data_IF_056055250018
#
_entry.id   IF_056055250018
#
_cell.length_a   1.000
_cell.length_b   1.000
_cell.length_c   1.000
_cell.angle_alpha   90.00
_cell.angle_beta   90.00
_cell.angle_gamma   90.00
#
_symmetry.space_group_name_H-M   'P 1'
#
loop_
_entity.id
_entity.type
_entity.pdbx_description
1 polymer ?
#
# COMPACT_ATOMS: atom_id res chain seq x y z
N UNK A 1 25.71 4.93 -2.41
CA UNK A 1 26.40 4.69 -3.72
C UNK A 1 25.27 5.06 -5.13
N UNK A 2 24.25 4.79 -5.25
CA UNK A 2 23.47 5.31 -6.53
C UNK A 2 23.35 6.64 -6.50
N UNK A 3 23.42 7.87 -5.78
CA UNK A 3 23.28 8.74 -5.96
C UNK A 3 24.48 9.43 -6.32
N UNK A 4 25.50 9.17 -5.71
CA UNK A 4 27.35 9.87 -6.35
C UNK A 4 27.60 9.15 -7.68
N UNK A 5 27.17 8.00 -7.65
CA UNK A 5 27.49 7.24 -9.22
C UNK A 5 26.37 8.24 -10.31
N UNK A 6 25.07 8.53 -9.83
CA UNK A 6 24.45 9.28 -10.42
C UNK A 6 25.06 10.92 -10.41
N UNK A 7 25.34 11.50 -9.86
CA UNK A 7 26.04 12.93 -10.00
C UNK A 7 27.27 12.92 -10.43
N UNK A 8 28.18 11.73 -10.79
CA UNK A 8 29.08 12.09 -11.29
C UNK A 8 29.16 11.58 -12.91
N UNK A 9 27.75 10.79 -13.28
CA UNK A 9 27.05 10.73 -14.45
C UNK A 9 26.56 11.76 -15.21
N UNK A 10 25.50 12.65 -14.78
CA UNK A 10 25.00 13.72 -15.05
C UNK A 10 25.45 15.11 -15.08
N UNK A 11 26.82 15.35 -14.17
CA UNK A 11 27.73 16.28 -14.17
C UNK A 11 28.72 16.04 -14.79
N UNK A 12 29.05 14.97 -14.92
CA UNK A 12 30.17 14.76 -15.82
C UNK A 12 31.94 14.93 -14.93
N UNK A 13 31.75 14.55 -13.74
CA UNK A 13 32.74 14.50 -12.25
C UNK A 13 33.84 14.12 -12.70
N UNK A 14 34.66 14.79 -13.03
CA UNK A 14 36.08 13.61 -12.93
C UNK A 14 36.43 13.10 -11.22
N UNK A 15 36.14 11.28 -11.48
CA UNK A 15 36.83 11.05 -10.08
C UNK A 15 36.10 10.01 -10.23
N UNK A 16 35.98 8.78 -9.20
CA UNK A 16 35.61 7.43 -8.83
C UNK A 16 34.85 7.96 -7.28
N UNK A 17 33.95 6.76 -7.13
CA UNK A 17 32.87 6.83 -6.08
C UNK A 17 33.78 6.35 -4.76
N UNK A 18 34.31 7.32 -3.88
CA UNK A 18 34.82 6.98 -3.21
C UNK A 18 34.41 5.87 -1.88
N UNK A 19 32.92 5.92 -1.96
CA UNK A 19 32.37 4.91 -1.55
C UNK A 19 31.89 2.92 -2.36
N UNK A 20 32.68 3.07 -3.21
CA UNK A 20 32.67 1.21 -4.07
C UNK A 20 33.89 1.20 -2.99
N UNK A 21 33.47 -0.12 -2.80
CA UNK A 21 34.10 -1.44 -2.06
C UNK A 21 33.93 -0.93 -0.33
N UNK A 22 33.15 0.03 0.23
CA UNK A 22 32.85 0.64 1.59
C UNK A 22 32.02 -1.10 1.82
N UNK A 23 32.61 -1.44 3.35
CA UNK A 23 32.15 -2.48 3.56
C UNK A 23 30.52 -2.46 4.70
N UNK A 24 29.49 -2.95 4.39
CA UNK A 24 28.44 -2.62 5.20
C UNK A 24 28.12 -3.75 5.66
N UNK A 25 28.25 -3.90 7.38
CA UNK A 25 28.20 -5.10 8.47
C UNK A 25 26.45 -5.97 7.63
N UNK A 26 26.86 -7.11 7.71
CA UNK A 26 25.27 -7.82 7.36
C UNK A 26 24.44 -7.08 8.67
N UNK A 27 24.81 -7.30 9.75
CA UNK A 27 23.88 -6.69 11.06
C UNK A 27 22.69 -5.62 10.81
N UNK A 28 23.13 -4.83 10.01
CA UNK A 28 22.23 -3.69 9.90
C UNK A 28 21.01 -3.83 8.62
N UNK A 29 20.86 -5.30 8.24
CA UNK A 29 19.90 -5.19 7.31
C UNK A 29 18.69 -5.17 8.03
N UNK A 30 17.45 -4.69 7.30
CA UNK A 30 16.63 -4.51 8.02
C UNK A 30 16.11 -6.21 8.52
N UNK A 31 15.48 -5.32 9.68
CA UNK A 31 14.44 -6.78 9.80
C UNK A 31 13.11 -6.83 9.01
N UNK A 32 13.58 -8.34 8.55
CA UNK A 32 12.61 -8.20 7.51
C UNK A 32 11.08 -8.33 7.94
N UNK A 33 10.42 -7.06 7.78
CA UNK A 33 8.97 -7.23 8.35
C UNK A 33 8.51 -8.26 7.77
N UNK A 34 8.03 -8.94 9.09
CA UNK A 34 6.92 -10.31 9.31
C UNK A 34 5.23 -10.01 8.41
N UNK A 35 5.02 -11.12 7.88
CA UNK A 35 3.57 -11.05 7.61
C UNK A 35 2.66 -11.40 8.38
N UNK A 36 1.37 -10.87 8.49
CA UNK A 36 0.36 -11.14 9.29
C UNK A 36 -0.32 -12.27 9.06
N UNK A 37 -0.27 -13.20 9.88
CA UNK A 37 -0.82 -14.02 9.93
C UNK A 37 -2.71 -14.30 9.48
N UNK A 38 -3.01 -15.02 9.07
CA UNK A 38 -4.35 -15.38 8.41
C UNK A 38 -5.63 -15.04 9.28
N UNK A 39 -5.25 -15.30 10.27
CA UNK A 39 -6.75 -15.48 11.21
C UNK A 39 -6.43 -14.18 11.96
N UNK A 40 -5.27 -13.95 12.48
CA UNK A 40 -5.10 -12.05 12.49
C UNK A 40 -5.59 -10.90 11.40
N UNK A 41 -5.50 -11.35 10.49
CA UNK A 41 -6.71 -10.57 9.37
C UNK A 41 -7.70 -10.90 9.72
N UNK A 42 -8.35 -11.56 9.72
CA UNK A 42 -9.60 -11.76 9.71
C UNK A 42 -10.17 -11.31 11.39
N UNK A 43 -9.44 -11.41 12.31
CA UNK A 43 -10.25 -10.34 13.52
C UNK A 43 -9.74 -8.99 12.86
N UNK A 44 -8.93 -8.39 12.68
CA UNK A 44 -8.66 -7.05 12.11
C UNK A 44 -9.90 -6.51 11.22
N UNK A 45 -10.31 -7.66 10.62
CA UNK A 45 -11.09 -6.98 9.50
C UNK A 45 -12.46 -7.25 10.02
N UNK A 46 -12.57 -7.78 11.31
CA UNK A 46 -14.02 -7.75 11.63
C UNK A 46 -14.56 -6.42 12.13
N UNK A 47 -13.08 -6.57 13.19
CA UNK A 47 -12.64 -4.62 14.46
C UNK A 47 -13.30 -3.51 13.31
N UNK A 48 -12.51 -4.04 12.09
CA UNK A 48 -12.78 -2.75 10.98
C UNK A 48 -14.28 -2.26 10.88
N UNK A 49 -14.50 -3.80 10.13
CA UNK A 49 -16.28 -3.72 10.05
C UNK A 49 -16.98 -3.16 10.68
N UNK A 50 -17.22 -3.50 12.34
CA UNK A 50 -17.39 -3.08 13.95
C UNK A 50 -17.34 -1.54 14.12
N UNK A 51 -16.02 -1.40 13.78
CA UNK A 51 -15.75 0.65 14.03
C UNK A 51 -16.36 1.28 12.73
N UNK A 52 -16.30 0.84 11.51
CA UNK A 52 -16.90 1.47 10.15
C UNK A 52 -16.08 3.09 10.04
N UNK A 53 -15.66 3.60 10.45
CA UNK A 53 -14.82 4.72 9.57
C UNK A 53 -13.31 4.40 8.65
N UNK A 54 -13.14 5.59 8.43
CA UNK A 54 -11.86 5.90 7.24
C UNK A 54 -10.65 5.16 7.65
N UNK A 55 -10.38 5.35 8.47
CA UNK A 55 -8.95 4.55 9.55
C UNK A 55 -9.03 3.15 8.79
N UNK A 56 -10.13 2.28 9.37
CA UNK A 56 -10.83 0.99 9.53
C UNK A 56 -11.15 0.47 8.06
N UNK A 57 -11.68 2.01 7.29
CA UNK A 57 -11.52 1.65 5.81
C UNK A 57 -10.52 1.53 5.29
N UNK A 58 -9.29 2.33 5.05
CA UNK A 58 -8.21 2.15 4.84
C UNK A 58 -7.32 0.64 5.02
N UNK A 59 -7.92 0.39 6.41
CA UNK A 59 -6.90 -0.68 6.85
C UNK A 59 -7.49 -2.28 6.23
N UNK A 60 -9.09 -2.45 6.00
CA UNK A 60 -9.94 -3.38 5.52
C UNK A 60 -9.02 -3.37 4.02
N UNK A 61 -9.33 -1.89 3.00
CA UNK A 61 -8.84 -2.25 1.63
C UNK A 61 -7.69 -2.69 1.46
N UNK A 62 -6.91 -2.21 2.34
CA UNK A 62 -5.15 -2.57 2.30
C UNK A 62 -5.52 -4.59 2.68
N UNK A 63 -5.75 -4.83 3.72
CA UNK A 63 -5.75 -6.47 3.76
C UNK A 63 -6.11 -7.38 2.84
N UNK A 64 -6.87 -7.24 1.78
CA UNK A 64 -7.36 -7.57 1.09
C UNK A 64 -7.19 -7.46 -0.54
N UNK A 65 -6.19 -6.32 -0.68
CA UNK A 65 -5.25 -5.73 -1.82
C UNK A 65 -3.90 -6.02 -2.25
N UNK A 66 -3.61 -5.84 -0.77
CA UNK A 66 -1.77 -5.86 -0.98
C UNK A 66 -1.38 -4.67 -1.59
N UNK A 67 -2.24 -3.44 -2.16
CA UNK A 67 -1.67 -2.30 -2.63
C UNK A 67 -0.39 -1.47 -2.22
N UNK A 68 0.02 -0.71 -2.39
CA UNK A 68 0.97 0.10 -1.19
C UNK A 68 0.00 1.48 -0.67
N UNK A 69 0.64 1.59 0.71
CA UNK A 69 -0.71 2.10 1.21
C UNK A 69 -0.28 3.89 0.68
N UNK A 70 0.50 4.06 0.08
CA UNK A 70 0.32 5.60 -0.84
C UNK A 70 -0.65 5.62 -2.14
N UNK A 71 -0.66 4.44 -2.54
CA UNK A 71 -1.07 4.25 -3.24
C UNK A 71 -2.71 4.49 -3.07
N UNK A 72 -3.19 3.38 -1.89
CA UNK A 72 -4.64 3.44 -1.45
C UNK A 72 -5.02 4.73 -1.08
N UNK A 73 -4.02 5.42 -0.04
CA UNK A 73 -4.61 6.65 -0.06
C UNK A 73 -4.78 8.07 -0.42
N UNK A 74 -4.22 8.18 -1.73
CA UNK A 74 -4.44 8.97 -3.35
C UNK A 74 -5.56 8.15 -4.30
N UNK A 75 -6.74 7.44 -3.80
CA UNK A 75 -7.62 7.10 -4.60
C UNK A 75 -8.81 8.43 -5.01
N UNK A 76 -9.25 8.37 -5.69
CA UNK A 76 -10.16 9.14 -6.29
C UNK A 76 -11.58 7.72 -6.03
N UNK A 77 -12.57 8.08 -5.85
CA UNK A 77 -13.97 7.79 -5.38
C UNK A 77 -14.27 7.04 -6.88
N UNK A 78 -13.67 8.35 -7.94
CA UNK A 78 -13.94 7.28 -9.71
C UNK A 78 -12.67 6.67 -10.01
N UNK A 79 -12.30 6.31 -9.28
CA UNK A 79 -11.04 4.78 -9.22
C UNK A 79 -12.06 3.46 -8.94
N UNK A 80 -12.54 3.56 -8.23
CA UNK A 80 -13.35 2.92 -7.29
C UNK A 80 -14.85 2.64 -8.30
N UNK A 81 -14.65 1.30 -9.07
CA UNK A 81 -15.80 0.78 -10.16
C UNK A 81 -16.52 -0.53 -9.45
N UNK A 82 -17.58 -0.14 -8.86
CA UNK A 82 -18.48 -1.08 -8.53
C UNK A 82 -19.70 -2.00 -9.37
N UNK A 83 -19.89 -0.89 -9.93
CA UNK A 83 -21.07 -1.44 -11.30
C UNK A 83 -20.51 -2.75 -12.12
N UNK A 84 -19.90 -3.62 -12.00
CA UNK A 84 -19.51 -4.33 -12.83
C UNK A 84 -19.35 -6.37 -12.20
N UNK A 85 -19.23 -7.13 -13.46
CA UNK A 85 -19.49 -8.43 -12.67
C UNK A 85 -18.15 -8.63 -11.93
N UNK A 86 -17.14 -8.03 -12.13
CA UNK A 86 -15.97 -8.35 -11.15
C UNK A 86 -15.47 -6.64 -11.00
N UNK A 87 -15.93 -5.87 -9.29
CA UNK A 87 -15.93 -4.68 -9.03
C UNK A 87 -14.09 -4.85 -8.95
N UNK A 88 -13.80 -3.71 -8.59
CA UNK A 88 -12.26 -3.61 -8.89
C UNK A 88 -11.67 -2.10 -8.60
N UNK A 89 -10.38 -1.50 -8.26
CA UNK A 89 -9.85 -0.44 -8.70
C UNK A 89 -8.76 -0.42 -9.66
N UNK A 90 -9.21 1.12 -10.06
CA UNK A 90 -8.48 1.01 -11.19
C UNK A 90 -7.03 1.97 -10.98
N UNK A 91 -6.21 1.51 -10.98
CA UNK A 91 -5.13 1.84 -9.97
C UNK A 91 -4.31 2.92 -11.68
N UNK A 92 -4.40 4.17 -11.50
CA UNK A 92 -3.36 4.57 -12.36
C UNK A 92 -2.93 5.76 -11.75
N UNK A 93 -1.82 6.65 -12.69
CA UNK A 93 -1.09 7.20 -12.12
C UNK A 93 -2.10 9.10 -12.05
N UNK A 94 -2.11 9.72 -11.10
CA UNK A 94 -2.63 11.46 -10.96
C UNK A 94 -2.06 12.68 -9.97
N UNK A 95 -2.24 13.75 -10.82
CA UNK A 95 -0.75 14.69 -10.17
C UNK A 95 -0.16 14.53 -8.82
N UNK A 96 -1.34 14.41 -7.91
CA UNK A 96 -1.04 13.93 -6.51
C UNK A 96 -0.24 12.56 -5.80
N UNK A 97 -0.21 11.67 -7.18
CA UNK A 97 0.24 10.40 -6.39
C UNK A 97 0.69 9.62 -7.80
N UNK A 98 1.72 9.87 -7.94
CA UNK A 98 3.01 9.04 -8.87
C UNK A 98 2.66 7.52 -8.67
N UNK A 99 2.92 6.90 -8.99
CA UNK A 99 3.30 5.58 -9.03
C UNK A 99 4.63 4.89 -9.65
N UNK A 100 4.83 3.93 -8.74
CA UNK A 100 6.70 3.73 -8.17
C UNK A 100 7.30 3.15 -9.39
N UNK A 101 6.72 2.35 -10.71
CA UNK A 101 7.26 2.40 -11.77
C UNK A 101 5.92 2.44 -12.93
N UNK A 102 6.07 2.26 -13.88
CA UNK A 102 5.31 2.97 -15.45
C UNK A 102 4.02 1.85 -15.31
N UNK A 103 5.06 0.46 -14.95
CA UNK A 103 3.97 -0.74 -14.95
C UNK A 103 3.37 -0.89 -14.08
N UNK A 104 3.12 -0.09 -13.10
CA UNK A 104 2.45 -0.20 -11.66
C UNK A 104 1.05 -0.26 -12.04
N UNK A 105 0.14 0.84 -12.96
CA UNK A 105 -0.85 0.57 -13.61
C UNK A 105 -1.82 -0.63 -14.08
N UNK A 106 -2.69 -0.75 -12.80
CA UNK A 106 -3.13 -1.82 -12.65
C UNK A 106 -5.05 -1.86 -12.43
N UNK A 107 -5.69 -3.29 -12.51
CA UNK A 107 -7.03 -3.25 -11.79
C UNK A 107 -6.62 -4.33 -10.84
N UNK A 108 -7.21 -3.91 -9.81
CA UNK A 108 -6.82 -4.80 -8.05
C UNK A 108 -8.31 -4.99 -7.94
N UNK A 109 -8.69 -6.30 -8.03
CA UNK A 109 -10.27 -6.92 -8.24
C UNK A 109 -10.41 -6.63 -6.25
N UNK A 110 -11.77 -6.37 -5.89
CA UNK A 110 -12.15 -5.82 -5.11
C UNK A 110 -12.69 -7.55 -4.21
N UNK A 111 -12.64 -7.65 -3.47
CA UNK A 111 -13.35 -8.98 -2.58
C UNK A 111 -13.07 -9.27 -0.88
N UNK A 112 -14.15 -9.45 -0.35
CA UNK A 112 -14.01 -9.54 1.05
C UNK A 112 -14.13 -8.11 1.76
N UNK A 113 -13.51 -7.94 2.43
CA UNK A 113 -13.37 -7.06 3.42
C UNK A 113 -12.54 -5.42 2.58
N UNK A 114 -12.27 -5.68 0.96
CA UNK A 114 -11.78 -4.76 1.01
C UNK A 114 -13.13 -4.14 -0.10
N UNK A 115 -14.16 -4.62 -0.56
CA UNK A 115 -15.26 -4.76 -1.52
C UNK A 115 -16.09 -3.99 -0.02
N UNK A 116 -16.39 -4.69 0.96
CA UNK A 116 -16.78 -3.70 2.01
C UNK A 116 -16.17 -2.30 2.24
N UNK A 117 -15.24 -1.89 2.32
CA UNK A 117 -14.58 -1.04 2.70
C UNK A 117 -14.59 0.21 1.26
N UNK A 118 -14.14 -0.39 -0.14
CA UNK A 118 -14.09 0.26 -1.33
C UNK A 118 -16.04 1.03 -1.47
N UNK A 119 -16.89 0.35 -0.65
CA UNK A 119 -18.11 0.67 -1.25
C UNK A 119 -18.28 1.53 0.31
N UNK A 120 -18.01 1.70 1.15
CA UNK A 120 -17.88 2.51 2.11
C UNK A 120 -17.63 4.02 2.02
N UNK A 121 -16.01 4.13 1.40
CA UNK A 121 -15.20 5.12 0.92
C UNK A 121 -16.31 5.68 -0.32
N UNK A 122 -16.27 5.01 -1.46
CA UNK A 122 -17.09 5.60 -2.33
C UNK A 122 -18.50 6.35 -2.05
N UNK A 123 -19.53 5.75 -0.95
CA UNK A 123 -20.12 6.46 -0.23
C UNK A 123 -20.22 7.62 0.37
N UNK A 124 -18.79 7.48 1.39
CA UNK A 124 -18.58 8.51 2.07
C UNK A 124 -18.23 10.06 1.37
N UNK A 125 -18.75 10.83 2.28
CA UNK A 125 -18.71 12.19 2.38
C UNK A 125 -19.05 12.76 0.69
N UNK A 126 -19.81 13.06 0.06
CA UNK A 126 -20.46 13.15 -1.14
C UNK A 126 -20.21 14.12 -1.67
N UNK A 127 -19.51 15.03 -1.57
CA UNK A 127 -18.84 16.47 -1.85
C UNK A 127 -17.57 16.60 -2.27
N UNK A 128 -16.60 15.44 -1.76
CA UNK A 128 -15.55 15.30 -1.91
C UNK A 128 -15.13 13.97 -2.85
N UNK A 129 -14.14 14.38 -4.05
CA UNK A 129 -13.84 13.22 -4.92
C UNK A 129 -12.72 12.20 -4.71
N UNK A 130 -12.42 12.61 -3.07
CA UNK A 130 -11.25 11.65 -2.73
C UNK A 130 -11.41 10.54 -1.86
N UNK A 131 -11.32 9.38 -1.88
CA UNK A 131 -12.07 8.21 -0.93
C UNK A 131 -11.23 8.73 -0.01
N UNK A 132 -10.34 9.01 0.51
CA UNK A 132 -9.66 9.30 1.88
C UNK A 132 -9.00 10.90 1.85
N UNK A 133 -9.70 11.74 1.84
CA UNK A 133 -9.79 12.80 1.75
C UNK A 133 -9.10 13.18 3.58
N UNK A 134 -9.06 12.96 4.04
CA UNK A 134 -7.96 13.25 5.82
C UNK A 134 -6.46 13.18 5.05
N UNK A 135 -6.21 12.30 4.08
CA UNK A 135 -4.48 12.41 3.62
C UNK A 135 -4.69 12.53 2.45
N UNK A 136 -5.52 13.33 1.48
CA UNK A 136 -5.32 13.42 0.04
C UNK A 136 -6.16 14.72 -0.24
N UNK A 137 -5.51 15.86 -1.08
CA UNK A 137 -6.04 16.78 -1.76
C UNK A 137 -5.32 16.75 -3.09
N UNK A 138 -5.80 17.64 -3.78
CA UNK A 138 -5.46 18.37 -5.50
C UNK A 138 -4.18 18.12 -5.46
N UNK A 139 -3.42 19.32 -4.63
CA UNK A 139 -2.07 19.18 -4.83
C UNK A 139 -1.09 18.11 -4.23
N UNK A 140 -1.60 16.91 -3.08
CA UNK A 140 -0.89 16.29 -2.60
C UNK A 140 -1.40 14.94 -1.58
N UNK A 141 -0.92 14.13 -1.42
CA UNK A 141 -0.99 13.20 -0.66
C UNK A 141 0.15 12.77 0.90
N UNK A 142 -0.69 12.42 1.85
CA UNK A 142 0.55 12.40 2.69
C UNK A 142 0.43 11.24 3.32
N UNK A 143 0.97 10.11 2.67
CA UNK A 143 0.90 8.47 2.83
C UNK A 143 1.78 8.69 4.69
N UNK A 144 2.91 9.68 4.89
CA UNK A 144 3.79 8.79 6.38
C UNK A 144 1.94 9.55 7.23
N UNK A 145 1.44 10.29 7.47
CA UNK A 145 1.08 10.62 8.04
C UNK A 145 -0.48 9.44 8.90
N UNK A 146 -1.28 9.22 7.16
CA UNK A 146 -1.93 7.66 7.45
C UNK A 146 -0.61 6.87 8.05
N UNK A 147 0.55 6.36 7.43
CA UNK A 147 1.22 5.14 8.01
C UNK A 147 1.65 5.72 9.35
N UNK A 148 1.68 6.76 10.16
CA UNK A 148 1.67 6.64 11.69
C UNK A 148 0.58 6.50 12.39
N UNK A 149 -0.70 7.09 11.66
CA UNK A 149 -2.47 6.49 12.62
C UNK A 149 -2.37 4.75 12.36
N UNK A 150 -2.12 4.45 11.31
CA UNK A 150 -2.46 3.13 10.96
C UNK A 150 -1.38 2.62 11.81
N UNK A 151 -0.59 2.37 11.89
CA UNK A 151 0.66 1.70 12.57
C UNK A 151 0.70 1.93 14.05
N UNK A 152 -0.03 3.23 14.61
CA UNK A 152 -0.12 3.44 15.99
C UNK A 152 -1.17 2.38 16.37
N UNK A 153 -3.34 2.17 15.44
CA UNK A 153 -3.42 1.47 16.24
C UNK A 153 -2.88 -0.21 15.72
N UNK A 154 -2.53 -0.57 14.60
CA UNK A 154 -1.92 -1.91 14.29
C UNK A 154 -1.51 -2.92 15.26
N UNK A 155 -0.15 -1.64 16.19
CA UNK A 155 0.54 -1.98 17.05
C UNK A 155 -0.48 -3.04 18.37
N UNK A 156 -1.53 -2.69 18.27
CA UNK A 156 -2.60 -3.47 19.45
C UNK A 156 -3.47 -4.58 19.03
N UNK A 157 -3.51 -4.82 17.79
CA UNK A 157 -4.40 -5.27 16.93
C UNK A 157 -3.46 -6.98 16.09
N UNK A 158 -2.46 -6.77 15.94
CA UNK A 158 -1.35 -7.64 15.57
C UNK A 158 -0.18 -7.71 16.12
N UNK A 159 0.73 -8.67 15.38
CA UNK A 159 1.92 -9.71 16.29
C UNK A 159 2.74 -8.59 16.09
N UNK A 160 3.86 -8.35 17.30
CA UNK A 160 4.98 -7.35 17.43
C UNK A 160 5.85 -7.50 15.94
N UNK A 161 5.48 -6.75 15.35
CA UNK A 161 7.15 -6.27 14.52
C UNK A 161 6.11 -6.17 13.24
N UNK A 162 4.65 -6.59 13.28
CA UNK A 162 4.04 -6.18 12.18
C UNK A 162 3.79 -4.78 11.75
N UNK A 163 3.25 -4.78 10.32
CA UNK A 163 3.16 -3.23 10.33
C UNK A 163 2.34 -2.85 8.81
N UNK A 164 1.56 -1.66 8.43
CA UNK A 164 0.65 -1.63 7.06
C UNK A 164 1.43 -2.23 6.38
N UNK A 165 2.45 -2.24 6.22
CA UNK A 165 3.37 -2.61 4.88
C UNK A 165 3.10 -4.33 4.60
N UNK A 166 3.01 -4.99 6.19
CA UNK A 166 2.56 -6.26 6.10
C UNK A 166 1.77 -7.14 5.62
N UNK A 167 0.45 -6.21 5.28
CA UNK A 167 -0.41 -6.94 4.50
C UNK A 167 -0.21 -7.05 3.09
N UNK A 168 0.74 -6.44 2.49
CA UNK A 168 1.03 -6.80 1.16
C UNK A 168 1.97 -8.03 1.15
N UNK A 169 2.65 -8.41 1.99
CA UNK A 169 3.64 -9.61 2.37
C UNK A 169 2.79 -10.25 2.52
N UNK A 170 1.53 -10.86 3.90
CA UNK A 170 0.58 -11.45 3.98
C UNK A 170 -0.13 -11.96 2.36
N UNK A 171 -0.63 -10.86 1.35
CA UNK A 171 -1.46 -10.87 0.30
C UNK A 171 -0.43 -11.96 -0.32
N UNK A 172 1.22 -11.13 -0.58
CA UNK A 172 1.71 -12.51 -1.29
C UNK A 172 2.12 -13.87 -1.01
N UNK A 173 1.82 -14.14 0.24
CA UNK A 173 2.42 -15.32 0.58
C UNK A 173 1.01 -16.17 0.57
N UNK A 174 -0.34 -15.02 0.68
CA UNK A 174 -1.77 -16.19 0.35
C UNK A 174 -1.61 -16.77 -0.96
N UNK A 175 -1.33 -15.99 -1.44
CA UNK A 175 -1.24 -16.14 -3.31
C UNK A 175 -0.45 -17.12 -3.50
N UNK A 176 0.97 -17.16 -2.88
CA UNK A 176 1.57 -18.48 -2.83
C UNK A 176 0.67 -19.56 -2.78
N UNK A 177 0.78 -19.67 -1.13
CA UNK A 177 -0.47 -20.76 -0.61
C UNK A 177 -1.43 -21.16 -1.27
N UNK A 178 -2.34 -20.77 -2.26
CA UNK A 178 -2.81 -21.07 -3.37
C UNK A 178 -2.28 -21.49 -4.53
N UNK A 179 -0.77 -21.29 -5.09
CA UNK A 179 -0.12 -21.87 -6.21
C UNK A 179 -0.30 -20.62 -7.60
N UNK A 180 -0.75 -19.55 -6.88
CA UNK A 180 -1.25 -18.52 -7.73
C UNK A 180 -0.18 -17.89 -8.77
N UNK A 181 -0.23 -18.04 -10.04
CA UNK A 181 0.87 -17.55 -11.01
C UNK A 181 1.78 -16.08 -10.50
N UNK A 182 3.57 -16.71 -10.76
CA UNK A 182 4.37 -16.19 -10.46
C UNK A 182 3.40 -14.36 -10.61
N UNK A 183 3.63 -14.34 -11.67
CA UNK A 183 3.41 -13.12 -12.49
C UNK A 183 2.41 -12.23 -12.27
N UNK A 184 1.20 -13.33 -11.99
CA UNK A 184 0.30 -12.14 -10.93
C UNK A 184 0.53 -11.82 -9.52
N UNK A 185 1.34 -12.78 -8.86
CA UNK A 185 2.26 -12.35 -7.79
C UNK A 185 2.72 -10.66 -7.79
N UNK A 186 3.68 -10.83 -8.50
CA UNK A 186 4.50 -10.04 -8.90
C UNK A 186 3.85 -8.39 -8.90
N UNK A 187 2.20 -8.53 -9.61
CA UNK A 187 1.83 -7.49 -9.96
C UNK A 187 1.38 -7.03 -8.82
N UNK A 188 1.55 -7.19 -7.46
CA UNK A 188 1.32 -6.87 -5.91
C UNK A 188 2.47 -6.04 -5.73
#
# INVERSE_FOLDING_TARGET
RSIINLAIKEHGLEGTNGFLGTFIPDGLRETTRKPIPVEVIKDIQQICMTMDDDLRWLIALLSDTGMRLGEAVGLLKSDIILDTDTPHLNLIPHPWRRLKTTGSERKIPLVGASLWSARRAKQSNPTNQFAFPRYCNEQSHNSNSASAALNKWLRNHAPEGCVVHSFRHSMRDRLRAVECPKEIIDQI
#
